data_IF_449500799727
#
_entry.id   IF_449500799727
#
_cell.length_a   1.000
_cell.length_b   1.000
_cell.length_c   1.000
_cell.angle_alpha   90.00
_cell.angle_beta   90.00
_cell.angle_gamma   90.00
#
_symmetry.space_group_name_H-M   'P 1'
#
loop_
_entity.id
_entity.type
_entity.pdbx_description
1 polymer ?
#
# COMPACT_ATOMS: atom_id res chain seq x y z
N UNK A 1 -6.44 1.11 -34.68
CA UNK A 1 -6.74 -0.13 -32.89
C UNK A 1 -5.83 1.04 -32.50
N UNK A 2 -6.51 1.90 -31.26
CA UNK A 2 -5.88 2.55 -30.23
C UNK A 2 -5.11 1.18 -29.26
N UNK A 3 -3.75 1.30 -29.42
CA UNK A 3 -2.96 0.56 -27.96
C UNK A 3 -3.88 0.18 -27.23
N UNK A 4 -4.09 -1.03 -26.66
CA UNK A 4 -4.58 -1.75 -25.31
C UNK A 4 -3.56 -1.00 -24.43
N UNK A 5 -4.04 0.01 -23.16
CA UNK A 5 -3.15 0.40 -22.41
C UNK A 5 -2.59 -1.07 -21.34
N UNK A 6 -1.44 -1.13 -21.23
CA UNK A 6 -1.34 -2.00 -20.28
C UNK A 6 -0.78 -1.44 -19.55
N UNK A 7 -2.00 -2.14 -17.99
CA UNK A 7 -1.65 -1.76 -16.44
C UNK A 7 -0.24 -2.74 -15.95
N UNK A 8 0.74 -1.77 -14.70
CA UNK A 8 1.26 -2.46 -14.08
C UNK A 8 1.43 -4.23 -13.78
N UNK A 9 2.13 -4.80 -14.15
CA UNK A 9 1.79 -6.29 -13.76
C UNK A 9 2.96 -6.76 -12.08
N UNK A 10 1.80 -6.96 -11.32
CA UNK A 10 2.13 -8.07 -9.60
C UNK A 10 1.40 -8.26 -9.26
N UNK A 11 1.74 -8.85 -8.01
CA UNK A 11 0.77 -9.75 -7.20
C UNK A 11 -0.49 -9.05 -6.78
N UNK A 12 -1.83 -9.17 -7.09
CA UNK A 12 -2.96 -8.17 -6.73
C UNK A 12 -3.47 -8.46 -5.35
N UNK A 13 -2.70 -8.99 -4.96
CA UNK A 13 -2.98 -9.29 -3.17
C UNK A 13 -1.41 -8.65 -2.31
N UNK A 14 -1.90 -8.07 -1.22
CA UNK A 14 -1.21 -8.12 -0.15
C UNK A 14 -1.41 -8.85 1.17
N UNK A 15 -1.15 -9.78 1.42
CA UNK A 15 -0.98 -10.56 2.96
C UNK A 15 -0.19 -10.29 3.90
N UNK A 16 -1.07 -9.70 4.73
CA UNK A 16 0.01 -8.71 6.41
C UNK A 16 0.07 -9.93 7.57
N UNK A 17 0.29 -11.21 7.13
CA UNK A 17 0.57 -12.26 8.05
C UNK A 17 -1.29 -12.50 8.91
N UNK A 18 -1.60 -11.25 8.75
CA UNK A 18 -3.48 -11.90 10.08
C UNK A 18 -4.21 -11.36 9.07
N UNK A 19 -4.61 -10.43 7.57
CA UNK A 19 -5.66 -10.40 6.81
C UNK A 19 -4.83 -9.67 4.91
N UNK A 20 -5.73 -10.57 4.04
CA UNK A 20 -5.13 -10.25 2.65
C UNK A 20 -6.21 -8.90 2.44
N UNK A 21 -5.52 -8.20 2.04
CA UNK A 21 -6.15 -6.65 0.86
C UNK A 21 -5.89 -7.58 -0.41
N UNK A 22 -7.06 -7.34 -1.39
CA UNK A 22 -7.07 -7.31 -2.50
C UNK A 22 -6.77 -5.85 -3.13
N UNK A 23 -5.72 -6.30 -4.54
CA UNK A 23 -5.19 -4.75 -5.12
C UNK A 23 -6.54 -4.49 -6.32
N UNK A 24 -6.92 -3.53 -6.91
CA UNK A 24 -7.93 -3.01 -7.68
C UNK A 24 -7.01 -1.58 -8.27
N UNK A 25 -6.72 -2.39 -9.42
CA UNK A 25 -6.05 -1.16 -10.25
C UNK A 25 -7.46 -0.26 -11.22
N UNK A 26 -7.94 0.68 -11.07
CA UNK A 26 -8.48 1.69 -11.33
C UNK A 26 -8.57 3.25 -11.63
N UNK A 27 -8.61 3.73 -12.84
CA UNK A 27 -8.72 5.18 -12.59
C UNK A 27 -9.38 5.93 -11.88
N UNK A 28 -8.74 6.51 -10.83
CA UNK A 28 -9.36 7.69 -10.04
C UNK A 28 -9.48 9.04 -10.34
N UNK A 29 -10.07 9.13 -10.83
CA UNK A 29 -10.34 10.52 -11.75
C UNK A 29 -11.16 11.66 -10.43
N UNK A 30 -11.37 11.32 -9.52
CA UNK A 30 -12.01 12.12 -8.45
C UNK A 30 -11.50 12.42 -6.95
N UNK A 31 -11.18 13.84 -6.76
CA UNK A 31 -10.76 14.35 -5.50
C UNK A 31 -8.63 13.75 -5.60
N UNK A 32 -8.42 13.85 -7.07
CA UNK A 32 -6.58 13.73 -7.42
C UNK A 32 -6.42 12.51 -6.43
N UNK A 33 -6.46 11.67 -6.15
CA UNK A 33 -5.96 10.72 -5.38
C UNK A 33 -5.63 9.53 -6.71
N UNK A 34 -4.48 9.23 -6.02
CA UNK A 34 -4.05 8.03 -7.02
C UNK A 34 -3.21 6.90 -6.39
N UNK A 35 -3.85 6.64 -5.32
CA UNK A 35 -4.58 5.47 -4.00
C UNK A 35 -5.32 5.79 -2.93
N UNK A 36 -6.30 4.59 -2.50
CA UNK A 36 -6.36 4.38 -1.49
C UNK A 36 -6.56 3.03 -0.62
N UNK A 37 -6.90 2.99 0.44
CA UNK A 37 -7.31 1.52 1.32
C UNK A 37 -8.94 2.11 1.58
N UNK A 38 -9.69 1.02 1.14
CA UNK A 38 -10.96 0.65 1.89
C UNK A 38 -11.06 -0.32 3.14
N UNK A 39 -10.58 0.11 4.26
CA UNK A 39 -10.51 -1.35 4.94
C UNK A 39 -11.51 -2.22 5.35
N UNK A 40 -12.70 -1.67 5.55
CA UNK A 40 -13.75 -2.34 5.92
C UNK A 40 -13.91 -3.67 4.95
N UNK A 41 -13.60 -3.66 3.32
CA UNK A 41 -13.50 -4.12 2.37
C UNK A 41 -12.77 -4.98 2.13
N UNK A 42 -11.54 -4.47 2.93
CA UNK A 42 -10.15 -5.41 2.42
C UNK A 42 -9.36 -5.08 0.98
N UNK A 43 -9.56 -3.90 0.69
CA UNK A 43 -9.41 -3.78 -0.84
C UNK A 43 -8.24 -1.82 -0.93
N UNK A 44 -7.39 -2.24 -1.72
CA UNK A 44 -6.43 -1.12 -2.00
C UNK A 44 -7.21 -0.65 -3.29
N UNK A 45 -6.95 0.50 -3.77
CA UNK A 45 -7.36 0.72 -5.00
C UNK A 45 -6.27 1.65 -5.52
N UNK A 46 -5.59 1.54 -6.26
CA UNK A 46 -4.31 2.31 -7.13
C UNK A 46 -4.72 2.63 -8.73
N UNK A 47 -4.77 3.71 -8.66
CA UNK A 47 -4.49 4.33 -10.56
C UNK A 47 -3.78 3.59 -11.05
N UNK A 48 -3.72 2.52 -11.94
CA UNK A 48 -2.69 2.27 -13.15
C UNK A 48 -2.23 3.35 -14.25
N UNK A 49 -2.71 4.73 -14.18
CA UNK A 49 -2.39 5.42 -15.24
C UNK A 49 -1.23 6.39 -15.00
N UNK A 50 -0.62 5.81 -13.90
CA UNK A 50 0.61 6.75 -13.16
C UNK A 50 2.27 6.13 -13.88
N UNK A 51 3.13 6.83 -14.04
CA UNK A 51 4.21 6.55 -14.44
C UNK A 51 4.55 5.19 -13.34
N UNK A 52 5.50 4.08 -13.69
CA UNK A 52 5.63 2.89 -12.72
C UNK A 52 6.42 3.79 -11.78
N UNK A 53 7.41 4.56 -11.63
CA UNK A 53 7.80 4.99 -10.28
C UNK A 53 7.05 5.40 -9.51
N UNK A 54 6.28 6.86 -9.97
CA UNK A 54 5.09 6.84 -8.73
C UNK A 54 4.13 5.91 -8.38
N UNK A 55 3.67 5.22 -9.40
CA UNK A 55 2.62 3.69 -9.30
C UNK A 55 3.58 2.73 -7.82
N UNK A 56 4.75 2.39 -8.16
CA UNK A 56 5.60 2.03 -7.09
C UNK A 56 5.25 2.59 -5.53
N UNK A 57 5.43 3.79 -5.84
CA UNK A 57 5.64 4.95 -4.79
C UNK A 57 4.06 4.86 -4.09
N UNK A 58 3.13 5.10 -4.67
CA UNK A 58 1.57 4.83 -4.34
C UNK A 58 1.55 3.99 -3.94
N UNK A 59 1.94 2.24 -4.36
CA UNK A 59 1.62 1.35 -4.00
C UNK A 59 2.09 1.19 -2.38
N UNK A 60 3.37 1.31 -2.52
CA UNK A 60 4.26 1.46 -0.96
C UNK A 60 3.42 2.59 -0.29
N UNK A 61 2.83 3.39 -0.43
CA UNK A 61 2.02 4.41 0.23
C UNK A 61 0.73 3.79 0.99
N UNK A 62 -0.03 3.09 0.13
CA UNK A 62 -1.15 2.43 1.15
C UNK A 62 -1.04 1.14 1.68
N UNK A 63 0.14 0.33 1.12
CA UNK A 63 0.62 -0.51 2.03
C UNK A 63 1.18 0.10 3.53
N UNK A 64 1.51 0.95 3.64
CA UNK A 64 2.35 1.99 4.87
C UNK A 64 0.26 1.93 5.72
N UNK A 65 -0.47 2.60 5.18
CA UNK A 65 -1.78 3.10 5.53
C UNK A 65 -2.09 1.46 6.41
N UNK A 66 -2.17 0.29 5.53
CA UNK A 66 -2.52 -0.71 6.25
C UNK A 66 -1.80 -1.38 7.38
N UNK A 67 -0.54 -0.74 7.57
CA UNK A 67 0.09 -1.11 8.53
C UNK A 67 0.11 -0.35 9.67
N UNK A 68 -0.04 1.16 9.53
CA UNK A 68 -1.05 2.19 10.64
C UNK A 68 -2.06 1.64 11.00
N UNK A 69 -3.32 1.49 9.97
CA UNK A 69 -4.68 1.05 10.82
C UNK A 69 -3.89 -0.59 12.08
N UNK A 70 -3.50 -1.51 11.24
CA UNK A 70 -3.37 -2.58 12.29
C UNK A 70 -2.77 -2.39 13.85
N UNK A 71 -1.64 -1.48 12.99
CA UNK A 71 -1.46 -1.28 14.88
C UNK A 71 -1.40 0.18 15.67
N UNK A 72 -2.73 0.58 15.23
CA UNK A 72 -3.66 1.67 15.84
C UNK A 72 -3.17 3.24 15.82
N UNK A 73 -2.81 3.16 14.39
CA UNK A 73 -2.45 4.78 14.28
C UNK A 73 -2.82 4.75 12.58
N UNK A 74 -4.08 4.29 12.34
CA UNK A 74 -4.80 4.69 11.64
C UNK A 74 -6.17 5.60 11.55
N UNK A 75 -6.27 5.75 12.53
CA UNK A 75 -7.13 7.57 13.09
C UNK A 75 -6.65 8.96 13.84
N UNK A 76 -6.35 9.66 13.23
CA UNK A 76 -5.92 11.07 13.77
C UNK A 76 -6.32 11.53 15.27
N UNK A 77 -7.96 11.24 15.20
CA UNK A 77 -8.48 11.43 16.13
C UNK A 77 -8.09 10.56 17.64
N UNK A 78 -7.91 9.67 17.39
CA UNK A 78 -8.07 8.39 18.44
C UNK A 78 -6.55 8.34 18.77
N UNK A 79 -5.62 8.89 18.09
CA UNK A 79 -3.75 8.91 18.52
C UNK A 79 -3.61 8.76 19.88
N UNK A 80 -3.26 7.97 20.87
CA UNK A 80 -2.64 8.42 22.04
C UNK A 80 -1.46 8.87 21.79
N UNK A 81 -0.99 9.41 23.19
CA UNK A 81 0.13 10.19 23.14
C UNK A 81 1.00 9.59 22.73
N UNK A 82 1.66 9.76 21.52
CA UNK A 82 2.93 9.76 20.46
C UNK A 82 4.30 9.25 21.60
N UNK A 83 4.53 8.46 21.93
CA UNK A 83 5.86 8.56 22.61
C UNK A 83 6.72 7.90 21.69
N UNK A 84 8.30 8.52 22.04
CA UNK A 84 9.50 7.66 20.54
C UNK A 84 9.04 6.04 20.51
N UNK A 85 8.82 5.50 21.75
CA UNK A 85 9.07 3.86 21.81
C UNK A 85 7.49 3.33 21.19
N UNK A 86 6.82 4.16 21.21
CA UNK A 86 5.08 3.54 20.89
C UNK A 86 5.60 3.97 19.13
N UNK A 87 6.34 4.92 18.47
CA UNK A 87 6.32 4.66 17.38
C UNK A 87 7.18 3.74 16.37
N UNK A 88 8.81 3.80 17.52
CA UNK A 88 9.54 2.42 17.23
C UNK A 88 9.15 1.11 17.24
N UNK A 89 7.85 1.03 18.13
CA UNK A 89 7.41 -0.22 18.33
C UNK A 89 6.34 -0.60 16.97
N UNK A 90 5.20 0.31 16.59
CA UNK A 90 4.71 0.34 15.50
C UNK A 90 5.58 0.15 14.31
N UNK A 91 6.51 0.93 13.83
CA UNK A 91 7.20 1.25 12.81
C UNK A 91 8.10 -0.04 12.65
N UNK A 92 8.73 -0.80 13.76
CA UNK A 92 9.29 -2.07 13.51
C UNK A 92 8.54 -3.17 13.51
N UNK A 93 7.07 -3.23 13.48
CA UNK A 93 5.89 -3.59 13.45
C UNK A 93 6.11 -4.28 11.81
N UNK A 94 5.75 -3.06 11.50
CA UNK A 94 5.67 -2.93 9.86
C UNK A 94 6.34 -3.03 9.20
N UNK A 95 7.80 -2.89 9.32
CA UNK A 95 8.96 -3.61 8.89
C UNK A 95 9.05 -5.36 8.64
N UNK A 96 8.62 -5.81 9.66
CA UNK A 96 8.25 -7.23 9.87
C UNK A 96 7.29 -7.41 9.09
N UNK A 97 6.03 -6.71 9.02
CA UNK A 97 4.94 -7.31 7.94
C UNK A 97 5.52 -6.71 6.83
N UNK A 98 5.87 -5.91 6.21
CA UNK A 98 6.76 -5.44 4.71
C UNK A 98 7.73 -6.65 4.58
N UNK A 99 9.03 -7.19 5.70
CA UNK A 99 9.43 -8.31 5.05
C UNK A 99 8.66 -9.44 4.88
N UNK A 100 7.59 -9.31 5.02
CA UNK A 100 7.02 -10.61 5.23
C UNK A 100 5.52 -10.53 3.78
N UNK A 101 5.75 -9.36 2.59
CA UNK A 101 4.87 -9.31 1.90
C UNK A 101 5.23 -10.57 0.71
N UNK A 102 4.58 -10.72 -0.28
CA UNK A 102 4.83 -11.19 -1.67
C UNK A 102 6.14 -11.31 -2.05
N UNK A 103 6.85 -12.25 -2.06
CA UNK A 103 8.28 -11.80 -2.64
C UNK A 103 8.34 -11.17 -3.71
N UNK A 104 7.28 -11.40 -5.09
CA UNK A 104 7.26 -10.97 -6.00
C UNK A 104 6.62 -9.54 -5.81
N UNK A 105 6.01 -9.46 -5.43
CA UNK A 105 5.25 -7.68 -4.67
C UNK A 105 6.82 -6.91 -4.27
N UNK A 106 7.22 -7.34 -2.79
CA UNK A 106 8.26 -6.54 -2.41
C UNK A 106 9.67 -6.64 -3.63
N UNK A 107 10.10 -7.01 -4.51
CA UNK A 107 10.48 -7.17 -5.76
C UNK A 107 10.41 -5.81 -6.66
N UNK A 108 8.72 -5.99 -7.17
CA UNK A 108 8.26 -4.97 -7.71
C UNK A 108 8.06 -3.38 -7.62
N UNK A 109 8.31 -3.46 -5.75
CA UNK A 109 7.91 -2.06 -5.11
C UNK A 109 9.55 -1.51 -5.70
N UNK A 110 10.70 -2.67 -4.78
CA UNK A 110 11.55 -1.74 -4.64
C UNK A 110 13.32 -1.96 -5.60
N UNK A 111 12.03 -2.21 -6.94
CA UNK A 111 13.06 -1.84 -8.04
C UNK A 111 13.39 -1.11 -8.54
N UNK A 112 15.16 -1.08 -8.04
CA UNK A 112 16.26 -0.35 -8.56
C UNK A 112 16.10 0.48 -10.01
N UNK A 113 15.94 1.66 -10.41
CA UNK A 113 15.80 1.89 -11.78
C UNK A 113 17.51 2.04 -12.25
N UNK A 114 17.82 0.68 -13.40
CA UNK A 114 18.99 0.37 -14.25
C UNK A 114 19.74 1.81 -14.40
#
# INVERSE_FOLDING_TARGET
MSPKKTFPVHPMEIFTGIKTFKIEQKALTKDNLYGCVEFEKSLLVIDPNQCIEDYRGTLLHEICHIGFEIYGLGNDEDIPTVTNEFLTTVTSNMIQQLAGLNEELFKFIFQVPK
#
